data_IF_971212823445
#
_entry.id   IF_971212823445
#
_cell.length_a   1.000
_cell.length_b   1.000
_cell.length_c   1.000
_cell.angle_alpha   90.00
_cell.angle_beta   90.00
_cell.angle_gamma   90.00
#
_symmetry.space_group_name_H-M   'P 1'
#
loop_
_entity.id
_entity.type
_entity.pdbx_description
1 polymer ?
#
# COMPACT_ATOMS: atom_id res chain seq x y z
N UNK A 1 12.08 -15.37 10.32
CA UNK A 1 11.57 -14.79 9.35
C UNK A 1 10.43 -14.44 9.28
N UNK A 2 10.08 -12.64 9.51
CA UNK A 2 8.41 -12.13 9.60
C UNK A 2 7.89 -12.03 8.51
N UNK A 3 6.97 -13.34 8.22
CA UNK A 3 6.28 -13.67 6.70
C UNK A 3 5.55 -12.79 6.18
N UNK A 4 5.20 -11.25 6.61
CA UNK A 4 4.12 -10.22 5.98
C UNK A 4 4.72 -9.91 5.36
N UNK A 5 6.16 -10.17 4.66
CA UNK A 5 6.41 -8.89 3.76
C UNK A 5 6.45 -9.91 2.53
N UNK A 6 6.00 -11.39 2.47
CA UNK A 6 5.54 -12.15 1.29
C UNK A 6 4.72 -11.68 0.19
N UNK A 7 3.67 -11.32 0.81
CA UNK A 7 2.33 -10.39 -0.01
C UNK A 7 2.41 -8.86 1.06
N UNK A 8 2.09 -8.23 0.06
CA UNK A 8 2.09 -6.76 1.06
C UNK A 8 1.18 -5.81 -0.56
N UNK A 9 0.21 -5.19 0.34
CA UNK A 9 -0.90 -3.90 -0.88
C UNK A 9 0.15 -2.78 -0.52
N UNK A 10 0.50 -1.95 -1.64
CA UNK A 10 1.18 -0.67 -1.92
C UNK A 10 0.29 0.35 -1.62
N UNK A 11 1.29 1.60 -0.74
CA UNK A 11 0.40 2.77 -0.41
C UNK A 11 0.26 3.34 -1.91
N UNK A 12 -1.23 4.09 -1.57
CA UNK A 12 -1.75 4.83 -2.60
C UNK A 12 -2.71 5.82 -2.07
N UNK A 13 -2.59 7.31 -2.47
CA UNK A 13 -3.33 8.22 -1.92
C UNK A 13 -4.45 7.90 -2.62
N UNK A 14 -5.65 8.65 -1.35
CA UNK A 14 -7.14 7.97 -1.69
C UNK A 14 -7.73 7.23 -1.88
N UNK A 15 -6.63 5.91 -1.84
CA UNK A 15 -6.96 4.73 -2.00
C UNK A 15 -6.83 3.71 -0.88
N UNK A 16 -5.77 3.54 0.06
CA UNK A 16 -5.57 2.65 1.31
C UNK A 16 -5.78 3.41 2.41
N UNK A 17 -6.57 4.09 2.37
CA UNK A 17 -7.47 4.70 4.17
C UNK A 17 -7.64 3.73 4.80
N UNK A 18 -8.23 3.44 6.12
CA UNK A 18 -9.06 2.87 7.21
C UNK A 18 -9.68 2.11 6.75
N UNK A 19 -10.76 2.93 6.01
CA UNK A 19 -11.97 1.80 5.15
C UNK A 19 -12.04 1.04 4.11
N UNK A 20 -10.37 1.40 3.53
CA UNK A 20 -10.31 0.53 2.26
C UNK A 20 -9.48 -0.78 2.97
N UNK A 21 -8.59 -0.41 3.99
CA UNK A 21 -7.43 -1.37 4.78
C UNK A 21 -8.51 -2.49 5.86
N UNK A 22 -9.49 -1.25 6.15
CA UNK A 22 -10.50 -2.67 6.94
C UNK A 22 -11.13 -3.55 5.98
N UNK A 23 -12.02 -3.39 4.67
CA UNK A 23 -12.67 -3.98 3.90
C UNK A 23 -11.83 -5.00 3.33
N UNK A 24 -10.43 -5.08 2.77
CA UNK A 24 -9.35 -5.82 2.16
C UNK A 24 -8.58 -7.02 3.57
N UNK A 25 -8.99 -6.37 4.94
CA UNK A 25 -8.56 -7.52 6.11
C UNK A 25 -9.98 -8.37 6.71
N UNK A 26 -11.00 -8.26 5.79
CA UNK A 26 -12.02 -9.09 5.62
C UNK A 26 -11.99 -10.42 4.43
N UNK A 27 -11.28 -9.84 3.53
CA UNK A 27 -11.01 -10.22 2.20
C UNK A 27 -9.67 -11.67 2.34
N UNK A 28 -8.90 -11.08 3.32
CA UNK A 28 -7.70 -11.55 3.67
C UNK A 28 -6.92 -11.13 4.88
N UNK A 29 -6.20 -11.93 5.67
CA UNK A 29 -5.62 -11.60 6.77
C UNK A 29 -4.06 -11.18 7.12
N UNK A 30 -3.08 -11.91 6.34
CA UNK A 30 -1.90 -12.04 6.50
C UNK A 30 -1.09 -11.13 5.82
N UNK A 31 -1.56 -10.59 4.26
CA UNK A 31 -0.80 -9.68 3.99
C UNK A 31 -0.44 -8.26 4.87
N UNK A 32 1.07 -7.88 4.79
CA UNK A 32 1.25 -6.26 5.15
C UNK A 32 0.51 -5.50 4.25
N UNK A 33 -0.51 -4.56 5.04
CA UNK A 33 -1.12 -3.77 4.82
C UNK A 33 -0.14 -2.00 4.87
N UNK A 34 -0.15 -1.21 3.88
CA UNK A 34 0.24 -0.03 3.85
C UNK A 34 -1.07 1.21 4.33
N UNK A 35 0.17 2.15 5.14
CA UNK A 35 -1.29 3.31 5.03
C UNK A 35 -0.84 3.88 3.72
N UNK A 36 -1.85 5.49 3.35
CA UNK A 36 -1.39 6.43 2.52
C UNK A 36 -0.26 6.98 3.11
N UNK A 37 0.64 7.68 2.14
CA UNK A 37 2.12 8.65 2.24
C UNK A 37 1.55 9.77 3.27
N UNK A 38 1.86 9.65 4.80
CA UNK A 38 1.88 10.70 5.57
C UNK A 38 2.72 11.22 5.17
N UNK A 39 2.72 12.90 5.38
CA UNK A 39 4.02 13.25 5.69
C UNK A 39 4.53 13.76 6.61
N UNK A 40 5.54 14.08 6.96
CA UNK A 40 6.46 14.46 8.52
C UNK A 40 5.59 15.76 9.27
N UNK A 41 5.19 16.84 8.02
CA UNK A 41 4.88 18.20 8.36
C UNK A 41 3.34 17.64 9.38
N UNK A 42 2.71 16.82 8.25
CA UNK A 42 1.29 16.41 8.94
C UNK A 42 1.51 15.92 9.98
N UNK A 43 2.03 15.24 10.64
CA UNK A 43 2.13 14.06 11.86
C UNK A 43 2.34 15.52 12.92
N UNK A 44 3.35 15.80 12.63
CA UNK A 44 3.87 17.20 13.42
C UNK A 44 3.48 18.26 13.84
N UNK A 45 2.83 18.45 13.14
CA UNK A 45 2.22 20.63 12.85
C UNK A 45 0.63 20.36 12.42
N UNK A 46 0.22 18.97 11.76
CA UNK A 46 -1.37 19.14 11.45
C UNK A 46 -2.27 18.87 12.66
N UNK A 47 -3.50 19.42 12.46
CA UNK A 47 -4.90 19.44 13.31
C UNK A 47 -5.41 17.77 13.08
N UNK A 48 -5.19 16.99 11.84
CA UNK A 48 -6.01 15.92 11.18
C UNK A 48 -5.72 14.75 11.89
N UNK A 49 -6.88 13.61 12.42
CA UNK A 49 -6.33 12.50 12.85
C UNK A 49 -5.30 11.55 11.32
N UNK A 50 -3.95 11.89 11.56
CA UNK A 50 -3.53 10.74 10.22
C UNK A 50 -3.01 9.50 10.53
N UNK A 51 -3.09 9.27 11.62
CA UNK A 51 -2.51 7.88 12.51
C UNK A 51 -3.56 6.97 12.86
N UNK A 52 -4.80 7.17 12.85
CA UNK A 52 -6.29 6.52 13.26
C UNK A 52 -5.82 5.51 12.01
N UNK A 53 -6.14 3.99 13.00
CA UNK A 53 -6.39 2.52 11.75
C UNK A 53 -7.39 2.21 12.83
N UNK A 54 -8.01 0.46 12.50
CA UNK A 54 -8.86 -0.37 13.17
C UNK A 54 -8.09 -1.34 13.33
N UNK A 55 -8.35 -1.72 14.64
CA UNK A 55 -7.44 -3.25 15.60
C UNK A 55 -7.26 -4.18 14.03
N UNK A 56 -8.40 -3.94 13.33
CA UNK A 56 -8.34 -5.13 12.49
C UNK A 56 -7.18 -5.38 11.64
N UNK A 57 -6.63 -4.36 11.47
CA UNK A 57 -6.05 -4.04 10.29
C UNK A 57 -4.80 -3.99 9.94
N UNK A 58 -4.25 -5.16 11.22
CA UNK A 58 -2.73 -5.87 11.53
C UNK A 58 -2.63 -6.88 10.52
N UNK A 59 -1.46 -6.95 10.11
CA UNK A 59 -0.14 -6.27 10.31
C UNK A 59 0.04 -4.66 9.13
N UNK A 60 0.37 -4.01 9.96
CA UNK A 60 0.09 -2.76 9.07
C UNK A 60 1.50 -1.44 9.45
N UNK A 61 1.67 -1.30 8.34
CA UNK A 61 3.17 -0.54 8.24
C UNK A 61 2.39 0.92 7.61
N UNK A 62 3.07 2.50 8.53
CA UNK A 62 2.97 3.96 8.30
C UNK A 62 3.94 4.30 7.24
N UNK A 63 3.74 4.58 5.96
CA UNK A 63 4.33 5.19 5.01
C UNK A 63 4.23 6.70 5.15
N UNK A 64 5.92 7.28 5.81
CA UNK A 64 6.09 8.08 5.74
C UNK A 64 6.22 9.24 4.69
N UNK A 65 6.49 10.37 4.31
CA UNK A 65 6.63 11.07 3.29
C UNK A 65 7.63 12.27 4.06
N UNK A 66 9.45 12.44 3.51
CA UNK A 66 10.12 13.00 4.75
C UNK A 66 11.12 13.21 3.72
N UNK A 67 12.40 13.80 4.49
CA UNK A 67 13.71 13.77 3.82
C UNK A 67 14.45 14.86 5.07
N UNK A 68 13.78 15.26 6.27
CA UNK A 68 14.66 15.69 7.64
C UNK A 68 14.85 14.55 8.40
N UNK A 69 15.77 13.78 9.26
CA UNK A 69 16.10 12.85 9.76
C UNK A 69 15.20 13.16 11.19
N UNK A 70 15.35 14.40 11.82
CA UNK A 70 15.00 14.23 13.27
C UNK A 70 13.21 14.49 13.48
N UNK A 71 12.81 14.96 12.35
CA UNK A 71 11.45 14.94 12.24
C UNK A 71 11.02 13.49 11.72
N UNK A 72 11.66 12.98 10.58
CA UNK A 72 11.35 11.07 10.73
C UNK A 72 11.08 10.73 12.04
N UNK A 73 12.68 10.86 12.87
CA UNK A 73 12.74 10.25 14.03
C UNK A 73 11.41 10.13 15.03
N UNK A 74 10.96 11.93 14.84
CA UNK A 74 9.70 12.16 16.05
C UNK A 74 8.41 10.97 15.09
N UNK A 75 8.28 11.22 13.97
CA UNK A 75 7.14 10.81 13.21
C UNK A 75 7.34 9.21 13.50
N UNK A 76 8.19 8.37 13.53
CA UNK A 76 8.86 6.93 13.60
C UNK A 76 8.75 7.15 14.91
N UNK A 77 8.72 7.18 16.04
CA UNK A 77 8.17 7.01 17.46
C UNK A 77 6.95 6.99 17.21
N UNK A 78 6.54 8.37 16.95
CA UNK A 78 4.51 8.12 17.10
C UNK A 78 4.14 7.06 16.42
N UNK A 79 4.50 6.68 15.29
CA UNK A 79 4.57 5.54 14.80
C UNK A 79 4.34 4.39 15.37
N UNK A 80 5.31 4.08 16.02
CA UNK A 80 5.47 2.83 17.13
C UNK A 80 4.45 2.92 18.27
N UNK A 81 4.42 4.17 19.16
CA UNK A 81 3.48 4.43 20.05
C UNK A 81 1.98 4.35 20.05
N UNK A 82 1.80 4.47 18.48
CA UNK A 82 0.26 4.21 18.14
C UNK A 82 0.34 2.95 17.74
N UNK A 83 1.38 1.71 18.07
CA UNK A 83 1.25 0.26 17.40
C UNK A 83 1.17 -0.15 16.06
N UNK A 84 1.68 0.83 15.23
CA UNK A 84 2.19 0.41 13.92
C UNK A 84 2.91 -0.70 14.15
N UNK A 85 2.84 -1.97 12.75
CA UNK A 85 4.27 -2.91 13.14
C UNK A 85 5.59 -2.50 12.25
N UNK A 86 4.90 -1.35 11.02
CA UNK A 86 6.26 -0.82 10.30
C UNK A 86 6.07 0.47 10.25
N UNK A 87 7.41 1.21 10.08
CA UNK A 87 7.99 2.08 9.54
C UNK A 87 8.06 2.15 7.95
N UNK A 88 7.68 2.93 7.04
CA UNK A 88 8.62 2.74 6.03
C UNK A 88 8.58 4.39 4.91
N UNK A 89 9.99 4.20 4.62
CA UNK A 89 9.86 5.91 4.16
C UNK A 89 9.58 5.63 2.28
N UNK A 90 9.02 6.60 1.81
CA UNK A 90 8.91 6.93 1.02
C UNK A 90 9.94 7.56 0.00
N UNK A 91 10.54 6.66 -0.89
CA UNK A 91 12.18 6.99 -1.87
C UNK A 91 11.70 7.17 -3.00
N UNK A 92 9.74 7.05 -3.44
CA UNK A 92 9.16 6.52 -5.01
C UNK A 92 8.40 7.02 -5.47
N UNK A 93 7.99 8.34 -4.89
CA UNK A 93 7.12 8.97 -5.56
C UNK A 93 7.43 10.35 -6.52
N UNK A 94 6.90 10.31 -7.27
CA UNK A 94 7.77 11.10 -8.53
C UNK A 94 6.36 12.50 -8.59
N UNK A 95 5.65 12.74 -7.98
CA UNK A 95 4.89 13.72 -8.31
C UNK A 95 5.42 15.26 -7.53
N UNK A 96 5.07 16.46 -8.54
CA UNK A 96 5.63 17.68 -8.27
C UNK A 96 5.56 18.25 -6.63
N UNK A 97 4.27 17.80 -6.51
CA UNK A 97 4.48 18.38 -4.39
C UNK A 97 5.40 17.57 -3.96
N UNK A 98 5.41 16.25 -4.29
CA UNK A 98 6.39 15.71 -3.29
C UNK A 98 7.93 16.25 -3.83
N UNK A 99 8.12 16.59 -4.95
CA UNK A 99 9.28 17.14 -5.42
C UNK A 99 9.44 18.01 -4.96
N UNK A 100 8.42 19.10 -4.23
CA UNK A 100 8.68 20.82 -4.34
C UNK A 100 9.12 20.08 -2.59
N UNK A 101 8.44 19.75 -2.46
CA UNK A 101 9.07 19.37 -0.51
C UNK A 101 10.51 18.43 -0.40
N UNK A 102 11.01 18.38 -1.49
CA UNK A 102 12.26 17.31 -1.57
C UNK A 102 12.71 16.10 -1.03
N UNK A 103 11.31 15.85 -1.23
CA UNK A 103 10.94 14.16 -0.86
C UNK A 103 10.72 13.34 -1.61
N UNK A 104 10.26 11.89 -1.28
CA UNK A 104 10.07 10.56 -2.83
C UNK A 104 11.47 10.35 -3.68
N UNK A 105 10.82 10.46 -4.18
CA UNK A 105 11.78 9.88 -5.94
C UNK A 105 12.68 10.49 -5.82
N UNK A 106 13.23 12.07 -6.03
CA UNK A 106 14.13 12.71 -6.02
C UNK A 106 15.33 12.28 -4.93
N UNK A 107 15.05 11.75 -3.82
CA UNK A 107 15.52 11.08 -2.45
C UNK A 107 16.72 10.28 -3.08
N UNK A 108 16.48 9.57 -4.44
CA UNK A 108 17.46 8.39 -5.42
C UNK A 108 18.67 8.90 -5.35
N UNK A 109 18.58 9.97 -5.98
CA UNK A 109 19.93 11.14 -6.33
C UNK A 109 20.62 11.25 -4.53
N UNK A 110 20.29 11.38 -3.64
CA UNK A 110 20.50 11.71 -2.34
C UNK A 110 21.22 10.21 -1.09
N UNK A 111 21.45 9.34 -1.69
CA UNK A 111 21.32 8.05 -0.76
C UNK A 111 21.61 7.80 0.60
N UNK A 112 23.06 9.01 1.19
CA UNK A 112 23.58 9.59 1.92
C UNK A 112 22.47 9.78 3.28
N UNK A 113 21.71 10.98 2.51
CA UNK A 113 20.87 11.71 3.47
C UNK A 113 19.34 10.41 3.43
N UNK A 114 19.33 9.34 2.83
CA UNK A 114 18.08 8.88 3.18
C UNK A 114 18.70 7.19 3.96
N UNK A 115 20.10 7.14 3.86
CA UNK A 115 21.22 6.57 5.16
C UNK A 115 20.63 7.01 6.64
N UNK A 116 21.04 8.64 6.87
CA UNK A 116 20.62 8.96 8.17
C UNK A 116 19.58 9.19 8.42
N UNK A 117 18.62 9.18 7.00
CA UNK A 117 16.85 9.22 7.77
C UNK A 117 16.37 7.92 8.21
N UNK A 118 17.13 7.09 7.64
CA UNK A 118 17.10 5.24 8.82
C UNK A 118 17.64 5.21 9.83
N UNK A 119 19.03 5.66 9.55
CA UNK A 119 19.54 5.75 11.20
C UNK A 119 18.63 5.84 12.27
N UNK A 120 18.59 8.32 12.04
CA UNK A 120 17.45 8.19 12.81
C UNK A 120 16.52 7.57 13.04
N UNK A 121 15.33 7.45 12.56
CA UNK A 121 14.51 6.56 12.75
C UNK A 121 14.64 5.17 13.45
N UNK A 122 15.86 4.58 13.04
CA UNK A 122 16.01 3.50 13.51
C UNK A 122 16.45 3.29 15.17
N UNK A 123 17.22 4.54 15.43
CA UNK A 123 17.78 5.24 16.93
C UNK A 123 16.12 5.10 17.64
N UNK A 124 15.19 4.85 17.63
CA UNK A 124 13.95 5.47 18.36
C UNK A 124 13.38 4.57 18.78
N UNK A 125 13.24 3.57 17.28
CA UNK A 125 12.34 2.36 17.47
C UNK A 125 12.75 1.08 17.91
N UNK A 126 12.30 0.13 17.92
CA UNK A 126 12.13 -1.61 17.60
C UNK A 126 11.33 -2.00 16.53
N UNK A 127 10.78 -1.33 15.97
CA UNK A 127 9.24 -1.74 14.42
C UNK A 127 10.17 -1.62 13.60
N UNK A 128 10.18 -2.37 12.51
CA UNK A 128 11.29 -2.35 10.97
C UNK A 128 11.35 -1.03 10.72
N UNK A 129 12.05 -0.53 9.84
CA UNK A 129 12.12 0.72 9.16
C UNK A 129 12.67 0.50 7.96
N UNK A 130 11.38 0.45 6.79
CA UNK A 130 11.90 0.28 5.93
C UNK A 130 11.74 1.16 4.32
N UNK A 131 12.32 0.87 3.35
CA UNK A 131 12.40 2.18 2.13
C UNK A 131 12.03 1.34 1.16
N UNK A 132 10.68 2.13 0.15
CA UNK A 132 10.31 1.82 -0.93
C UNK A 132 10.54 2.80 -1.72
N UNK A 133 11.33 2.29 -3.03
CA UNK A 133 12.00 2.85 -3.71
C UNK A 133 11.38 2.32 -5.48
N UNK A 134 12.35 3.07 -6.30
CA UNK A 134 12.16 2.74 -7.85
C UNK A 134 13.95 2.26 -8.22
N UNK A 135 13.81 1.69 -9.71
CA UNK A 135 15.08 1.44 -10.22
C UNK A 135 16.13 2.40 -10.43
N UNK A 136 15.45 3.49 -10.87
CA UNK A 136 16.24 4.83 -11.09
C UNK A 136 15.12 6.01 -11.12
N UNK A 137 15.38 7.07 -11.78
CA UNK A 137 15.13 8.78 -12.15
C UNK A 137 15.88 8.93 -13.13
N UNK A 138 15.18 9.29 -13.28
CA UNK A 138 15.74 10.46 -15.37
C UNK A 138 16.68 9.18 -15.75
N UNK A 139 17.82 9.96 -16.11
CA UNK A 139 19.17 9.56 -16.59
C UNK A 139 20.05 8.67 -15.49
N UNK A 140 19.45 8.65 -14.06
CA UNK A 140 20.70 8.04 -12.97
C UNK A 140 19.60 6.49 -13.31
N UNK A 141 19.61 5.62 -14.06
CA UNK A 141 19.28 4.41 -14.05
C UNK A 141 20.02 3.02 -14.43
N UNK A 142 21.68 3.10 -14.01
CA UNK A 142 22.03 2.23 -14.33
C UNK A 142 22.30 0.93 -12.82
N UNK A 143 22.39 -0.01 -13.19
CA UNK A 143 22.40 -0.72 -12.30
C UNK A 143 23.38 -0.54 -11.18
N UNK A 144 24.44 -0.21 -11.56
CA UNK A 144 25.46 0.57 -10.43
C UNK A 144 24.38 1.57 -9.70
N UNK A 145 24.31 2.40 -10.22
CA UNK A 145 22.81 3.24 -9.09
C UNK A 145 22.39 2.78 -8.05
N UNK A 146 21.54 1.74 -8.84
CA UNK A 146 20.76 1.24 -7.91
C UNK A 146 21.60 0.44 -6.88
N UNK A 147 22.31 -0.20 -7.24
CA UNK A 147 23.20 -0.96 -5.92
C UNK A 147 24.02 -0.10 -5.23
N UNK A 148 24.49 1.42 -5.76
CA UNK A 148 25.30 2.20 -4.61
C UNK A 148 23.88 2.12 -3.75
N UNK A 149 22.66 2.91 -3.92
CA UNK A 149 21.90 3.01 -3.53
C UNK A 149 21.25 2.21 -2.08
N UNK A 150 21.25 1.29 -2.84
CA UNK A 150 20.71 0.15 -1.86
C UNK A 150 21.76 0.05 -0.73
N UNK A 151 22.73 -0.11 -1.11
CA UNK A 151 24.49 -0.66 -0.07
C UNK A 151 24.45 0.52 0.87
N UNK A 152 24.22 1.99 0.29
CA UNK A 152 24.42 3.02 1.46
C UNK A 152 23.56 3.14 2.18
N UNK A 153 22.32 3.01 1.85
CA UNK A 153 20.90 2.36 2.60
C UNK A 153 21.15 1.18 3.61
N UNK A 154 21.40 0.31 3.57
CA UNK A 154 21.85 -0.99 3.73
C UNK A 154 22.45 -1.01 5.13
N UNK A 155 23.82 0.04 4.94
CA UNK A 155 24.48 0.16 6.00
C UNK A 155 24.15 1.15 6.73
N UNK A 156 23.19 1.76 6.88
CA UNK A 156 22.52 2.51 7.82
C UNK A 156 21.49 1.44 8.54
N UNK A 157 21.54 0.64 7.95
CA UNK A 157 21.15 -0.54 8.85
C UNK A 157 19.20 -0.99 8.47
N UNK A 158 18.81 -0.37 7.23
CA UNK A 158 17.59 -0.97 6.39
C UNK A 158 17.74 -2.82 5.60
N UNK A 159 17.24 -3.33 6.53
CA UNK A 159 17.35 -4.86 5.67
C UNK A 159 16.24 -4.95 5.02
N UNK A 160 14.81 -4.57 4.52
CA UNK A 160 13.98 -4.19 3.55
C UNK A 160 13.80 -3.26 2.68
N UNK A 161 14.05 -3.70 1.24
CA UNK A 161 13.25 -2.38 0.21
C UNK A 161 12.31 -3.32 -0.22
N UNK A 162 11.28 -2.56 -0.94
CA UNK A 162 10.41 -2.70 -1.68
C UNK A 162 10.58 -1.80 -3.23
N UNK A 163 10.66 -2.50 -4.03
CA UNK A 163 11.46 -2.10 -5.52
C UNK A 163 10.43 -2.20 -6.37
N UNK A 164 10.04 -0.43 -6.82
CA UNK A 164 9.16 -0.27 -8.04
C UNK A 164 9.95 -0.66 -9.24
N UNK A 165 9.44 -2.15 -9.89
CA UNK A 165 10.53 -2.19 -10.98
C UNK A 165 10.36 -1.42 -12.28
N UNK A 166 10.18 -0.05 -11.90
CA UNK A 166 10.27 0.85 -12.86
C UNK A 166 11.13 2.27 -12.92
N UNK A 167 11.80 3.02 -13.73
CA UNK A 167 11.78 4.39 -13.36
C UNK A 167 11.23 5.33 -12.95
N UNK A 168 11.47 6.55 -12.80
CA UNK A 168 10.51 7.44 -12.44
C UNK A 168 11.65 8.23 -13.32
N UNK A 169 10.52 9.32 -14.22
CA UNK A 169 11.10 10.45 -14.83
C UNK A 169 9.97 11.88 -13.66
N UNK A 170 11.23 12.55 -13.18
CA UNK A 170 10.90 13.34 -12.14
C UNK A 170 9.93 14.54 -12.82
N UNK A 171 10.87 14.68 -14.27
CA UNK A 171 9.43 16.23 -15.12
C UNK A 171 9.17 15.36 -16.27
N UNK A 172 8.63 16.02 -16.63
CA UNK A 172 7.40 15.61 -18.15
C UNK A 172 6.17 14.80 -18.01
N UNK A 173 6.45 13.93 -16.89
CA UNK A 173 5.53 12.43 -16.77
C UNK A 173 4.80 12.73 -15.45
N UNK A 174 3.15 13.23 -15.71
CA UNK A 174 2.23 13.07 -14.75
C UNK A 174 3.26 11.18 -13.69
N UNK A 175 1.96 11.37 -12.34
CA UNK A 175 2.51 10.52 -11.62
C UNK A 175 1.95 9.16 -11.98
N UNK A 176 0.67 9.21 -12.51
CA UNK A 176 -0.02 8.34 -13.73
C UNK A 176 0.86 7.56 -14.24
N UNK A 177 1.32 8.40 -15.30
CA UNK A 177 2.71 8.09 -16.71
C UNK A 177 4.00 7.62 -16.25
N UNK A 178 4.02 8.02 -15.11
CA UNK A 178 5.59 7.00 -14.20
C UNK A 178 5.06 5.84 -13.90
N UNK A 179 3.81 5.67 -13.67
CA UNK A 179 3.84 4.24 -13.34
C UNK A 179 3.51 3.53 -14.58
N UNK A 180 3.41 3.65 -16.09
CA UNK A 180 2.63 3.23 -17.27
C UNK A 180 3.79 3.48 -18.19
N UNK A 181 4.33 4.36 -18.23
CA UNK A 181 5.22 4.60 -19.51
C UNK A 181 6.64 4.14 -19.19
N UNK A 182 7.31 4.45 -18.28
CA UNK A 182 7.97 3.83 -18.20
C UNK A 182 8.83 2.19 -17.93
N UNK A 183 9.14 1.20 -19.26
CA UNK A 183 9.09 -0.04 -19.03
C UNK A 183 9.47 -0.83 -17.72
N UNK A 184 8.59 -1.99 -17.12
CA UNK A 184 9.12 -2.57 -16.62
C UNK A 184 10.28 -3.58 -16.64
N UNK A 185 10.94 -3.73 -15.15
CA UNK A 185 12.04 -3.86 -15.34
C UNK A 185 12.33 -4.84 -14.20
N UNK A 186 12.07 -6.47 -13.98
CA UNK A 186 11.83 -7.25 -13.01
C UNK A 186 13.18 -7.95 -13.02
N UNK A 187 14.12 -8.38 -14.13
CA UNK A 187 15.18 -9.14 -14.00
C UNK A 187 16.32 -8.08 -13.48
N UNK A 188 16.30 -6.61 -13.19
CA UNK A 188 16.93 -5.53 -12.56
C UNK A 188 16.65 -6.00 -10.95
N UNK A 189 15.45 -6.38 -9.98
CA UNK A 189 15.31 -6.40 -9.24
C UNK A 189 15.55 -7.98 -8.70
N UNK A 190 15.31 -9.22 -9.30
CA UNK A 190 15.95 -10.24 -9.29
C UNK A 190 17.32 -10.16 -8.87
N UNK A 191 18.28 -9.49 -9.98
CA UNK A 191 19.61 -9.44 -10.16
C UNK A 191 19.74 -8.78 -8.80
N UNK A 192 19.30 -7.45 -8.26
CA UNK A 192 19.45 -6.80 -7.06
C UNK A 192 19.17 -7.98 -5.69
N UNK A 193 18.30 -9.09 -5.65
CA UNK A 193 17.93 -10.23 -4.67
C UNK A 193 19.51 -11.11 -4.72
N UNK A 194 19.84 -11.47 -6.19
CA UNK A 194 20.84 -12.23 -5.88
C UNK A 194 22.18 -11.30 -5.50
N UNK A 195 22.58 -9.90 -5.41
CA UNK A 195 23.62 -9.74 -5.31
C UNK A 195 23.64 -9.32 -3.63
N UNK A 196 22.16 -8.92 -3.13
CA UNK A 196 22.12 -8.35 -2.07
C UNK A 196 21.01 -9.59 -1.29
N UNK A 197 22.00 -10.68 -0.94
CA UNK A 197 21.05 -12.23 -0.58
C UNK A 197 20.46 -11.99 0.89
N UNK A 198 21.17 -11.00 1.72
CA UNK A 198 20.57 -11.31 2.98
C UNK A 198 19.57 -9.92 2.89
N UNK A 199 19.69 -8.91 2.34
CA UNK A 199 18.39 -8.26 2.60
C UNK A 199 16.90 -8.69 1.98
N UNK A 200 16.19 -8.22 2.59
CA UNK A 200 14.41 -8.48 2.17
C UNK A 200 14.17 -7.89 1.41
N UNK A 201 13.89 -8.20 -0.24
CA UNK A 201 13.79 -7.47 -1.06
C UNK A 201 12.45 -7.74 -1.49
N UNK A 202 11.44 -7.09 -1.72
CA UNK A 202 9.82 -7.39 -2.52
C UNK A 202 9.98 -6.57 -3.69
N UNK A 203 9.76 -7.16 -4.67
CA UNK A 203 8.95 -6.56 -5.80
C UNK A 203 7.42 -5.79 -5.95
N UNK A 204 7.63 -4.73 -6.82
CA UNK A 204 6.57 -4.21 -7.28
C UNK A 204 6.35 -3.41 -8.44
N UNK A 205 4.95 -3.40 -9.12
CA UNK A 205 4.73 -3.08 -10.46
C UNK A 205 4.23 -4.17 -11.00
N UNK A 206 2.59 -3.46 -11.96
CA UNK A 206 1.91 -4.04 -13.30
C UNK A 206 2.02 -5.78 -12.47
N UNK A 207 2.02 -5.89 -11.21
CA UNK A 207 1.65 -7.79 -10.60
C UNK A 207 -0.06 -7.21 -10.83
N UNK A 208 -0.85 -8.72 -11.01
CA UNK A 208 -2.31 -8.27 -11.31
C UNK A 208 -3.23 -9.61 -10.74
N UNK A 209 -2.11 -10.66 -10.71
CA UNK A 209 -2.84 -11.87 -10.03
C UNK A 209 -1.84 -12.64 -9.09
N UNK A 210 -2.27 -13.48 -8.58
CA UNK A 210 -1.77 -14.41 -7.57
C UNK A 210 -0.70 -15.36 -8.29
N UNK A 211 -0.78 -15.75 -9.68
CA UNK A 211 -0.28 -16.74 -10.21
C UNK A 211 1.79 -15.55 -10.63
N UNK A 212 1.08 -14.22 -10.93
CA UNK A 212 2.58 -14.08 -11.45
C UNK A 212 3.15 -13.51 -9.86
N UNK A 213 1.99 -13.24 -8.65
CA UNK A 213 3.07 -13.00 -7.38
C UNK A 213 3.47 -14.51 -6.82
N UNK A 214 3.27 -16.14 -7.43
CA UNK A 214 4.05 -16.89 -7.20
C UNK A 214 5.40 -16.89 -7.77
N UNK A 215 5.74 -16.48 -9.23
CA UNK A 215 6.42 -16.47 -10.07
C UNK A 215 7.37 -15.67 -9.56
N UNK A 216 7.16 -14.56 -9.38
CA UNK A 216 7.88 -13.33 -8.70
C UNK A 216 8.70 -13.85 -7.37
N UNK A 217 7.78 -14.62 -6.44
CA UNK A 217 8.06 -15.04 -4.88
C UNK A 217 9.58 -16.58 -5.39
N UNK A 218 9.27 -17.12 -6.59
CA UNK A 218 10.73 -17.99 -6.54
C UNK A 218 12.27 -17.30 -6.92
N UNK A 219 12.11 -15.91 -7.50
CA UNK A 219 13.56 -14.62 -7.01
C UNK A 219 13.75 -13.80 -6.20
N UNK A 220 12.32 -13.42 -5.46
CA UNK A 220 12.35 -12.33 -4.66
C UNK A 220 11.86 -12.60 -3.17
N UNK A 221 12.13 -12.08 -2.09
CA UNK A 221 11.58 -12.67 -1.00
C UNK A 221 10.18 -12.09 -0.48
N UNK A 222 9.11 -11.40 -1.30
CA UNK A 222 7.98 -10.59 -1.04
C UNK A 222 7.70 -9.81 -2.68
N UNK A 223 6.00 -9.57 -2.87
CA UNK A 223 5.55 -9.21 -3.98
C UNK A 223 4.54 -7.83 -3.42
N UNK A 224 4.90 -6.81 -3.64
CA UNK A 224 3.52 -5.49 -3.59
C UNK A 224 3.00 -5.16 -4.96
N UNK A 225 1.33 -5.61 -4.08
CA UNK A 225 0.39 -5.57 -5.30
C UNK A 225 -0.07 -3.90 -5.43
N UNK A 226 -0.32 -3.37 -6.20
CA UNK A 226 -0.97 -1.92 -6.22
C UNK A 226 -1.85 -1.88 -6.68
N UNK A 227 -2.26 -0.99 -8.03
CA UNK A 227 -3.46 -0.86 -8.82
C UNK A 227 -4.65 -1.73 -8.28
N UNK A 228 -4.62 -3.21 -8.87
CA UNK A 228 -5.59 -4.15 -9.10
C UNK A 228 -5.60 -4.27 -7.57
N UNK A 229 -4.98 -4.33 -6.50
CA UNK A 229 -5.54 -4.71 -5.18
C UNK A 229 -6.77 -3.69 -4.73
N UNK A 230 -7.13 -2.56 -5.46
CA UNK A 230 -7.97 -1.50 -5.65
C UNK A 230 -9.02 -2.02 -6.64
N UNK A 231 -8.92 -2.00 -7.75
CA UNK A 231 -9.30 -1.91 -8.79
C UNK A 231 -10.44 -3.27 -8.68
N UNK A 232 -10.00 -4.50 -8.09
CA UNK A 232 -9.97 -5.90 -8.25
C UNK A 232 -10.06 -6.45 -7.11
N UNK A 233 -10.30 -6.08 -5.69
CA UNK A 233 -9.76 -5.92 -4.45
C UNK A 233 -9.94 -7.93 -4.34
N UNK A 234 -10.75 -8.47 -4.81
CA UNK A 234 -10.94 -9.53 -4.57
C UNK A 234 -10.02 -10.83 -5.28
N UNK A 235 -9.06 -10.15 -5.92
CA UNK A 235 -8.03 -10.74 -6.77
C UNK A 235 -6.94 -11.61 -5.08
N UNK A 236 -7.58 -10.73 -3.73
CA UNK A 236 -6.53 -11.06 -2.38
C UNK A 236 -7.56 -12.37 -2.10
N UNK A 237 -9.05 -12.61 -2.07
CA UNK A 237 -9.25 -14.12 -1.77
C UNK A 237 -8.77 -15.08 -1.66
N UNK A 238 -7.46 -15.39 -2.41
CA UNK A 238 -6.74 -16.69 -2.65
C UNK A 238 -5.82 -16.34 -1.22
N UNK A 239 -5.23 -15.49 -0.97
CA UNK A 239 -3.59 -15.12 -0.41
C UNK A 239 -3.63 -15.90 0.27
N UNK A 240 -4.49 -16.01 1.61
CA UNK A 240 -4.24 -16.52 3.24
C UNK A 240 -3.70 -18.20 2.40
N UNK A 241 -4.54 -18.95 1.61
CA UNK A 241 -4.13 -20.25 1.25
C UNK A 241 -2.73 -20.18 0.33
N UNK A 242 -3.15 -19.65 -0.82
CA UNK A 242 -1.96 -19.89 -1.70
C UNK A 242 -0.54 -19.13 -1.69
N UNK A 243 -0.43 -18.15 -0.76
CA UNK A 243 0.80 -17.19 -0.56
C UNK A 243 1.67 -17.37 1.25
N UNK A 244 0.05 -17.87 1.87
CA UNK A 244 0.56 -17.98 3.73
C UNK A 244 0.56 -19.20 3.85
N UNK A 245 -0.54 -20.30 3.06
CA UNK A 245 -0.47 -21.94 3.53
C UNK A 245 -1.85 -21.63 4.97
N UNK A 246 -2.91 -20.95 4.57
CA UNK A 246 -3.54 -20.60 6.03
C UNK A 246 -5.15 -21.27 5.22
N UNK A 247 -5.52 -22.14 5.33
CA UNK A 247 -6.57 -23.07 4.29
C UNK A 247 -8.06 -22.39 5.42
N UNK A 248 -8.24 -21.29 5.64
CA UNK A 248 -9.53 -20.69 6.19
C UNK A 248 -10.43 -20.64 5.21
N UNK A 249 -11.44 -20.56 5.77
CA UNK A 249 -12.43 -20.14 4.57
C UNK A 249 -12.44 -18.66 4.18
N UNK A 250 -12.85 -19.26 2.52
CA UNK A 250 -12.37 -17.31 1.96
C UNK A 250 -14.22 -16.74 1.75
N UNK A 251 -14.47 -15.90 2.67
CA UNK A 251 -15.64 -15.19 2.17
C UNK A 251 -15.81 -14.60 0.81
N UNK A 252 -17.49 -14.80 0.48
CA UNK A 252 -17.59 -14.87 -0.50
C UNK A 252 -17.74 -12.92 -0.41
N UNK A 253 -18.18 -12.46 -2.08
CA UNK A 253 -18.17 -11.04 -2.10
C UNK A 253 -19.32 -10.75 -1.49
N UNK A 254 -20.41 -11.22 -1.63
CA UNK A 254 -21.73 -11.06 -0.50
C UNK A 254 -21.12 -10.72 0.84
N UNK A 255 -20.66 -11.93 1.30
CA UNK A 255 -20.43 -11.74 2.69
C UNK A 255 -19.43 -10.66 2.97
N UNK A 256 -18.52 -10.30 2.57
CA UNK A 256 -17.97 -9.53 2.87
C UNK A 256 -18.57 -8.09 2.68
N UNK A 257 -19.50 -8.14 1.91
CA UNK A 257 -20.19 -6.71 2.45
C UNK A 257 -21.31 -6.80 3.09
N UNK A 258 -22.13 -7.71 3.77
CA UNK A 258 -22.62 -8.17 5.08
C UNK A 258 -21.73 -7.90 5.83
N UNK A 259 -20.54 -8.23 6.39
CA UNK A 259 -19.32 -7.90 7.42
C UNK A 259 -19.01 -6.59 7.18
N UNK A 260 -18.88 -5.56 6.56
CA UNK A 260 -19.12 -4.14 6.28
C UNK A 260 -20.01 -3.42 6.87
N UNK A 261 -21.33 -4.09 6.91
CA UNK A 261 -22.48 -3.57 7.58
C UNK A 261 -22.56 -2.51 8.95
N UNK A 262 -22.09 -3.92 9.92
CA UNK A 262 -21.50 -3.11 11.39
C UNK A 262 -20.48 -1.90 11.37
N UNK A 263 -19.33 -2.13 10.52
CA UNK A 263 -18.53 -0.90 9.92
C UNK A 263 -19.14 0.06 9.55
N UNK A 264 -19.70 0.49 8.61
CA UNK A 264 -20.35 1.19 8.75
C UNK A 264 -22.05 1.69 9.00
N UNK A 265 -22.30 1.30 9.95
CA UNK A 265 -23.29 1.80 10.61
C UNK A 265 -22.77 2.74 11.83
N UNK A 266 -21.54 2.17 12.32
CA UNK A 266 -20.96 2.69 13.48
C UNK A 266 -20.45 3.80 12.91
N UNK A 267 -19.91 4.06 11.35
CA UNK A 267 -19.28 5.15 11.15
C UNK A 267 -20.22 6.32 10.87
N UNK A 268 -21.32 6.19 10.33
CA UNK A 268 -22.67 6.76 10.03
C UNK A 268 -23.06 7.50 11.77
N UNK A 269 -23.24 6.87 12.42
CA UNK A 269 -23.64 6.64 14.43
C UNK A 269 -22.53 7.99 14.56
N UNK A 270 -21.00 7.88 14.67
CA UNK A 270 -19.98 8.85 14.08
C UNK A 270 -20.19 10.05 13.38
N UNK A 271 -21.06 10.45 13.05
CA UNK A 271 -21.07 11.20 12.16
C UNK A 271 -20.43 11.17 10.68
N UNK A 272 -19.80 10.43 10.48
CA UNK A 272 -19.62 9.81 9.06
C UNK A 272 -20.46 9.46 8.09
N UNK A 273 -19.67 10.02 6.56
CA UNK A 273 -20.85 9.75 5.57
C UNK A 273 -20.91 8.62 4.84
N UNK A 274 -21.39 7.92 4.20
CA UNK A 274 -21.41 6.56 3.35
C UNK A 274 -20.37 6.50 2.80
N UNK A 275 -20.72 7.54 2.12
CA UNK A 275 -19.47 7.74 0.61
C UNK A 275 -18.04 7.60 1.13
N UNK A 276 -17.69 8.00 2.06
CA UNK A 276 -16.72 7.46 2.94
C UNK A 276 -15.78 6.22 2.78
N UNK A 277 -16.82 5.10 2.94
CA UNK A 277 -16.32 3.75 3.06
C UNK A 277 -17.37 2.88 1.48
N UNK A 278 -17.96 3.39 1.09
CA UNK A 278 -18.85 2.85 0.17
C UNK A 278 -17.85 3.05 -1.31
N UNK A 279 -17.36 3.96 -1.34
CA UNK A 279 -16.26 4.28 -2.62
C UNK A 279 -15.15 3.14 -3.06
N UNK A 280 -15.08 2.64 -1.75
CA UNK A 280 -13.99 1.40 -1.73
C UNK A 280 -14.20 0.53 -2.19
N UNK A 281 -15.86 -0.13 -2.26
CA UNK A 281 -16.68 -0.96 -2.40
C UNK A 281 -16.79 -1.43 -3.39
N UNK A 282 -16.57 -0.36 -4.58
CA UNK A 282 -17.56 -0.30 -5.86
C UNK A 282 -16.96 -1.33 -6.94
N UNK A 283 -15.93 -1.91 -6.75
CA UNK A 283 -15.18 -2.67 -7.63
C UNK A 283 -15.11 -3.81 -7.14
N UNK A 284 -15.61 -4.45 -5.49
CA UNK A 284 -16.01 -5.72 -5.30
C UNK A 284 -16.67 -6.88 -6.02
N UNK A 285 -17.43 -6.37 -6.96
CA UNK A 285 -18.63 -7.60 -7.65
C UNK A 285 -17.76 -7.30 -9.37
N UNK A 286 -16.77 -6.96 -9.64
CA UNK A 286 -16.29 -6.59 -11.27
C UNK A 286 -16.56 -8.76 -11.31
N UNK A 287 -16.51 -8.14 -12.54
CA UNK A 287 -16.81 -9.75 -13.08
C UNK A 287 -18.49 -10.47 -13.25
N UNK A 288 -18.33 -9.79 -12.58
CA UNK A 288 -20.37 -10.76 -12.08
C UNK A 288 -21.45 -9.75 -12.32
N UNK A 289 -22.00 -10.99 -12.31
CA UNK A 289 -23.68 -10.61 -13.00
C UNK A 289 -24.21 -9.42 -11.98
N UNK A 290 -24.57 -8.20 -12.73
CA UNK A 290 -25.46 -6.93 -11.47
C UNK A 290 -23.70 -5.87 -11.01
N UNK A 291 -22.78 -6.46 -11.42
CA UNK A 291 -21.78 -5.27 -11.06
C UNK A 291 -21.66 -4.16 -11.35
N UNK A 292 -22.27 -3.80 -12.83
CA UNK A 292 -22.84 -2.43 -13.18
C UNK A 292 -23.90 -1.53 -12.47
N UNK A 293 -25.06 -2.23 -12.04
CA UNK A 293 -26.05 -2.09 -10.91
C UNK A 293 -25.48 -1.48 -9.54
N UNK A 294 -24.95 -2.36 -8.83
CA UNK A 294 -24.37 -1.95 -7.86
C UNK A 294 -23.17 -0.99 -7.46
N UNK A 295 -22.45 -0.22 -8.34
CA UNK A 295 -21.84 0.77 -8.89
C UNK A 295 -22.29 1.76 -9.07
N UNK A 296 -23.46 1.55 -10.14
CA UNK A 296 -24.42 2.67 -10.13
C UNK A 296 -25.25 3.29 -9.13
N UNK A 297 -25.86 2.33 -8.39
CA UNK A 297 -26.64 2.36 -7.81
C UNK A 297 -25.98 3.40 -6.36
N UNK A 298 -25.01 2.56 -6.39
CA UNK A 298 -24.03 3.31 -4.58
C UNK A 298 -23.62 4.44 -5.07
N UNK A 299 -23.00 4.78 -6.84
CA UNK A 299 -22.63 6.26 -6.78
C UNK A 299 -23.62 7.03 -7.08
N UNK A 300 -25.07 6.76 -7.15
CA UNK A 300 -26.12 7.58 -7.29
C UNK A 300 -26.69 7.75 -6.04
N UNK A 301 -26.49 6.84 -4.77
CA UNK A 301 -27.36 7.19 -3.88
C UNK A 301 -26.44 7.35 -2.43
N UNK A 302 -25.09 6.82 -2.45
CA UNK A 302 -24.34 7.17 -1.55
C UNK A 302 -23.86 8.50 -1.06
N UNK A 303 -23.88 9.83 -1.75
CA UNK A 303 -23.73 10.82 -1.80
C UNK A 303 -24.84 11.84 -1.06
N UNK A 304 -25.77 11.00 -1.02
CA UNK A 304 -26.95 11.82 -0.57
C UNK A 304 -27.45 12.11 0.52
N UNK A 305 -27.47 13.25 1.31
CA UNK A 305 -28.34 13.56 2.61
C UNK A 305 -29.21 12.33 3.00
N UNK A 306 -28.34 12.23 4.20
CA UNK A 306 -29.24 10.61 5.15
C UNK A 306 -28.79 9.74 4.93
N UNK A 307 -27.81 8.97 3.56
CA UNK A 307 -27.80 7.54 3.28
C UNK A 307 -26.94 7.27 3.80
N UNK A 308 -27.44 5.87 4.13
CA UNK A 308 -27.40 4.91 5.34
C UNK A 308 -27.18 3.30 4.46
N UNK A 309 -27.28 2.45 5.47
CA UNK A 309 -26.75 0.92 5.16
C UNK A 309 -27.98 0.49 4.13
N UNK A 310 -29.10 0.78 4.28
CA UNK A 310 -30.21 0.77 3.00
C UNK A 310 -29.55 0.84 1.52
N UNK A 311 -29.02 1.54 1.50
CA UNK A 311 -28.18 1.95 0.11
C UNK A 311 -27.21 0.65 -0.16
N UNK A 312 -26.66 -0.03 0.47
CA UNK A 312 -26.08 -1.07 0.28
C UNK A 312 -26.58 -2.20 0.27
N UNK A 313 -27.44 -2.43 0.86
CA UNK A 313 -28.39 -3.65 1.06
C UNK A 313 -28.94 -3.62 0.04
N UNK A 314 -29.99 -2.77 -0.37
CA UNK A 314 -30.36 -2.14 -1.87
C UNK A 314 -29.48 -2.59 -3.15
N UNK A 315 -28.26 -2.54 -2.93
CA UNK A 315 -27.19 -2.23 -4.04
C UNK A 315 -27.27 -3.57 -4.04
N UNK A 316 -26.82 -4.80 -3.42
CA UNK A 316 -26.53 -5.69 -3.20
C UNK A 316 -27.83 -6.74 -3.56
N UNK A 317 -28.55 -6.63 -3.62
CA UNK A 317 -30.10 -7.20 -4.44
C UNK A 317 -29.95 -7.22 -5.37
N UNK A 318 -29.27 -6.09 -6.14
CA UNK A 318 -28.93 -6.08 -7.46
C UNK A 318 -27.89 -6.98 -8.17
N UNK A 319 -26.91 -7.69 -7.45
CA UNK A 319 -25.89 -8.84 -7.80
C UNK A 319 -26.73 -10.12 -7.30
N UNK A 320 -26.40 -10.99 -8.54
CA UNK A 320 -26.55 -12.56 -8.32
C UNK A 320 -25.41 -13.14 -7.39
N UNK A 321 -26.02 -13.98 -6.47
CA UNK A 321 -25.20 -14.96 -5.90
C UNK A 321 -24.91 -15.69 -6.89
N UNK A 322 -23.35 -16.07 -6.86
CA UNK A 322 -23.40 -16.97 -7.55
C UNK A 322 -23.78 -18.47 -7.18
N UNK A 323 -24.29 -19.59 -8.25
CA UNK A 323 -25.11 -20.46 -7.97
C UNK A 323 -23.82 -21.09 -7.47
N UNK A 324 -24.30 -21.47 -5.94
CA UNK A 324 -23.51 -22.79 -5.20
C UNK A 324 -23.14 -24.24 -5.91
#
# INVERSE_FOLDING_TARGET
MNNSHRLSIAPMLDWTDRHYRYMVRLISKHQLLYTEMVTTGAIIHGKGDYLSYNDEEHPLALQLGGSNPADLAVCAKRAQEYGYDEVNLNVGCPSDRVQNGRFGACLMAEPKLVAECVDAMRAVVDIPVTVKHRIGIDELDSYQFLTDFVGEVSEAGCETFIVHARKAWLSGLSPKQNREIPPLNYECVYQLKRDFSDLIISINGGITSLEQTKEHLEHVDGVMIGREAYQNPYVLAGVDSEIFGDDREILSRHQVVEHMLPYIDKHLQNGGKLNHISRHMLTLFMGMTGAKQWRRYISENATKKGAGIEVIEQALSLVSEPAV
#
